data_IF_205501180103
#
_entry.id   IF_205501180103
#
_cell.length_a   1.000
_cell.length_b   1.000
_cell.length_c   1.000
_cell.angle_alpha   90.00
_cell.angle_beta   90.00
_cell.angle_gamma   90.00
#
_symmetry.space_group_name_H-M   'P 1'
#
loop_
_entity.id
_entity.type
_entity.pdbx_description
1 polymer ?
#
# COMPACT_ATOMS: atom_id res chain seq x y z
N UNK A 1 -12.14 15.38 10.63
CA UNK A 1 -11.00 14.45 10.09
C UNK A 1 -11.39 14.14 8.99
N UNK A 2 -10.20 13.87 7.81
CA UNK A 2 -10.50 13.06 6.83
C UNK A 2 -9.95 12.08 7.15
N UNK A 3 -10.82 11.02 6.38
CA UNK A 3 -9.86 9.21 5.74
C UNK A 3 -9.60 9.61 4.37
N UNK A 4 -8.49 9.11 3.83
CA UNK A 4 -7.99 9.02 2.86
C UNK A 4 -7.14 7.58 2.59
N UNK A 5 -7.73 6.73 1.43
CA UNK A 5 -6.96 5.38 0.84
C UNK A 5 -6.19 5.98 -0.65
N UNK A 6 -4.84 5.60 -0.66
CA UNK A 6 -4.39 5.51 -1.50
C UNK A 6 -3.77 3.84 -1.91
N UNK A 7 -4.68 3.59 -2.90
CA UNK A 7 -4.35 2.46 -4.04
C UNK A 7 -3.33 2.40 -4.51
N UNK A 8 -2.06 1.41 -4.04
CA UNK A 8 -0.79 1.11 -4.43
C UNK A 8 -0.79 0.28 -5.72
N UNK A 9 -2.02 -0.73 -5.34
CA UNK A 9 -1.94 -1.81 -6.46
C UNK A 9 -3.67 -2.49 -5.56
N UNK A 10 -4.00 -3.24 -6.59
CA UNK A 10 -5.46 -3.95 -6.87
C UNK A 10 -5.44 -4.90 -7.68
N UNK A 11 -4.32 -5.48 -7.61
CA UNK A 11 -4.75 -6.77 -8.85
C UNK A 11 -3.96 -8.20 -8.22
N UNK A 12 -4.28 -8.77 -8.50
CA UNK A 12 -4.28 -10.32 -8.17
C UNK A 12 -2.70 -11.46 -8.97
N UNK A 13 -2.17 -12.08 -8.24
CA UNK A 13 -1.37 -12.85 -7.87
C UNK A 13 0.36 -12.30 -8.99
N UNK A 14 0.33 -11.77 -10.09
CA UNK A 14 1.27 -11.68 -10.72
C UNK A 14 1.37 -10.22 -11.08
N UNK A 15 2.56 -9.69 -11.03
CA UNK A 15 2.77 -8.42 -11.31
C UNK A 15 3.13 -7.76 -12.57
N UNK A 16 2.22 -6.53 -13.26
CA UNK A 16 2.93 -6.56 -14.93
C UNK A 16 2.85 -5.13 -14.85
N UNK A 17 3.11 -4.89 -15.63
CA UNK A 17 3.86 -3.17 -16.54
C UNK A 17 2.75 -2.00 -15.41
N UNK A 18 1.25 -2.48 -15.97
CA UNK A 18 0.20 -1.63 -15.28
C UNK A 18 -0.32 -2.11 -14.34
N UNK A 19 -0.28 -3.34 -14.04
CA UNK A 19 -0.84 -4.04 -12.73
C UNK A 19 -0.38 -4.54 -11.45
N UNK A 20 -0.35 -3.56 -10.57
CA UNK A 20 0.35 -4.35 -9.44
C UNK A 20 -0.20 -4.78 -8.64
N UNK A 21 -0.02 -5.66 -7.65
CA UNK A 21 -0.49 -6.59 -6.78
C UNK A 21 -0.80 -6.00 -5.36
N UNK A 22 -1.83 -6.47 -5.10
CA UNK A 22 -2.36 -5.90 -3.94
C UNK A 22 -1.42 -5.20 -2.52
N UNK A 23 -2.06 -3.74 -2.51
CA UNK A 23 -1.25 -2.96 -1.60
C UNK A 23 -2.24 -1.55 -1.40
N UNK A 24 -2.41 -1.14 -0.29
CA UNK A 24 -2.88 0.10 0.50
C UNK A 24 -2.58 0.79 1.27
N UNK A 25 -2.33 2.16 1.01
CA UNK A 25 -2.05 3.07 2.23
C UNK A 25 -3.54 3.65 2.62
N UNK A 26 -3.57 3.65 3.81
CA UNK A 26 -4.37 4.25 4.67
C UNK A 26 -3.90 5.40 5.48
N UNK A 27 -4.69 6.51 5.56
CA UNK A 27 -4.44 8.08 5.92
C UNK A 27 -5.56 8.37 6.66
N UNK A 28 -5.46 8.19 7.99
CA UNK A 28 -6.84 8.06 8.85
C UNK A 28 -6.62 8.95 10.37
N UNK A 29 -6.97 10.10 10.95
CA UNK A 29 -6.56 11.31 11.58
C UNK A 29 -4.71 11.18 11.68
N UNK A 30 -3.92 10.76 12.98
CA UNK A 30 -2.65 10.75 12.34
C UNK A 30 -2.09 9.70 12.29
N UNK A 31 -2.86 8.90 11.90
CA UNK A 31 -2.63 7.21 11.53
C UNK A 31 -1.69 6.77 10.14
N UNK A 32 -0.83 6.57 10.00
CA UNK A 32 -0.82 5.77 8.69
C UNK A 32 -0.82 4.36 8.60
N UNK A 33 -1.32 3.62 8.13
CA UNK A 33 -1.15 1.93 7.79
C UNK A 33 -1.15 1.56 6.30
N UNK A 34 -0.45 0.46 6.28
CA UNK A 34 -0.04 0.10 5.01
C UNK A 34 -0.75 -1.44 4.93
N UNK A 35 -1.67 -1.42 4.52
CA UNK A 35 -3.15 -2.99 4.10
C UNK A 35 -2.39 -3.92 3.02
N UNK A 36 -1.67 -5.15 3.25
CA UNK A 36 -1.25 -5.82 2.15
C UNK A 36 -0.07 -5.37 1.94
N UNK A 37 1.07 -5.68 1.09
CA UNK A 37 1.96 -5.88 1.04
C UNK A 37 2.66 -6.46 -0.49
N UNK A 38 1.73 -6.27 -1.62
CA UNK A 38 2.09 -7.73 -2.55
C UNK A 38 3.65 -7.54 -3.41
N UNK A 39 4.29 -7.88 -4.03
CA UNK A 39 5.57 -7.85 -4.76
C UNK A 39 5.34 -5.88 -5.71
N UNK A 40 6.43 -5.43 -5.47
CA UNK A 40 6.81 -4.25 -5.74
C UNK A 40 5.99 -2.92 -4.97
N UNK A 41 5.25 -3.31 -3.94
CA UNK A 41 4.92 -2.16 -3.33
C UNK A 41 5.83 -0.97 -2.67
N UNK A 42 6.92 -1.15 -2.47
CA UNK A 42 7.93 -0.26 -2.58
C UNK A 42 8.43 0.77 -3.60
N UNK A 43 8.06 0.01 -4.93
CA UNK A 43 8.16 0.83 -6.19
C UNK A 43 7.33 1.93 -6.19
N UNK A 44 5.98 1.71 -5.86
CA UNK A 44 4.21 2.32 -5.62
C UNK A 44 4.32 3.44 -4.56
N UNK A 45 5.49 2.73 -3.43
CA UNK A 45 5.40 3.89 -2.01
C UNK A 45 6.11 5.17 -3.03
N UNK A 46 7.33 4.96 -3.16
CA UNK A 46 8.36 5.78 -4.50
C UNK A 46 7.35 6.53 -5.04
N UNK A 47 7.04 6.20 -6.17
CA UNK A 47 5.78 6.55 -7.19
C UNK A 47 4.77 7.42 -6.20
N UNK A 48 4.31 7.35 -5.72
CA UNK A 48 3.09 8.15 -4.62
C UNK A 48 3.93 9.22 -3.52
N UNK A 49 5.27 9.45 -3.49
CA UNK A 49 5.87 10.11 -2.86
C UNK A 49 5.53 9.92 -1.14
N UNK A 50 5.23 8.83 -0.59
CA UNK A 50 4.96 8.00 0.73
C UNK A 50 6.41 7.88 1.24
N UNK A 51 6.96 8.18 2.65
CA UNK A 51 8.15 8.02 3.01
C UNK A 51 7.80 6.47 3.79
N UNK A 52 8.44 5.89 3.81
CA UNK A 52 8.70 4.59 4.43
C UNK A 52 8.75 4.59 5.77
N UNK A 53 9.07 5.44 6.58
CA UNK A 53 9.28 5.67 7.93
C UNK A 53 7.83 6.37 7.96
N UNK A 54 6.68 6.54 7.33
CA UNK A 54 5.56 7.00 8.19
C UNK A 54 4.77 5.92 8.08
N UNK A 55 5.17 4.45 7.96
CA UNK A 55 4.61 3.47 7.27
C UNK A 55 4.48 2.67 9.13
N UNK A 56 4.24 2.76 10.23
CA UNK A 56 4.46 1.84 11.20
C UNK A 56 3.25 1.06 11.79
N UNK A 57 2.56 0.85 10.77
CA UNK A 57 1.54 -0.75 11.37
C UNK A 57 1.56 -1.37 9.88
N UNK A 58 1.81 -2.36 9.53
CA UNK A 58 1.78 -3.10 8.80
C UNK A 58 0.48 -4.62 8.56
N UNK A 59 -0.81 -4.49 8.20
CA UNK A 59 -1.39 -5.62 8.09
C UNK A 59 -1.76 -6.39 6.84
N UNK A 60 -1.48 -7.74 7.35
CA UNK A 60 -1.17 -8.55 5.82
C UNK A 60 -2.89 -9.31 6.42
N UNK A 61 -3.59 -9.39 5.22
CA UNK A 61 -4.55 -9.97 5.16
C UNK A 61 -4.66 -11.21 5.22
N UNK A 62 -3.82 -11.57 4.11
CA UNK A 62 -3.58 -13.53 4.21
C UNK A 62 -2.06 -13.92 3.69
N UNK A 63 -1.49 -15.02 3.94
CA UNK A 63 0.18 -15.44 3.46
C UNK A 63 -0.14 -15.91 1.61
N UNK A 64 -0.90 -15.54 0.84
CA UNK A 64 -0.68 -15.77 -0.72
C UNK A 64 0.20 -14.99 -1.41
#
# INVERSE_FOLDING_TARGET
>A
MSLKLTILGCHSAIPRVNAYPTAQFLEIKNHNFLIDCGEGTQVQLRKYHIKFSKIKHIFISHLH
#
